data_IF_209754968163
#
_entry.id   IF_209754968163
#
_cell.length_a   1.000
_cell.length_b   1.000
_cell.length_c   1.000
_cell.angle_alpha   90.00
_cell.angle_beta   90.00
_cell.angle_gamma   90.00
#
_symmetry.space_group_name_H-M   'P 1'
#
loop_
_entity.id
_entity.type
_entity.pdbx_description
1 polymer ?
#
# COMPACT_ATOMS: atom_id res chain seq x y z
N UNK A 1 15.08 24.78 -3.48
CA UNK A 1 14.41 23.70 -4.49
C UNK A 1 14.91 22.62 -4.89
N UNK A 2 13.57 21.09 -4.99
CA UNK A 2 13.71 20.07 -5.91
C UNK A 2 13.15 20.01 -6.57
N UNK A 3 13.87 19.65 -7.95
CA UNK A 3 12.72 19.29 -9.29
C UNK A 3 13.33 18.47 -10.10
N UNK A 4 12.88 17.66 -11.10
CA UNK A 4 13.02 17.02 -11.86
C UNK A 4 13.45 17.68 -13.17
N UNK A 5 14.63 17.28 -13.34
CA UNK A 5 15.74 18.08 -15.01
C UNK A 5 15.65 17.34 -15.89
N UNK A 6 16.60 17.64 -17.16
CA UNK A 6 17.34 16.65 -17.87
C UNK A 6 18.66 17.57 -18.20
N UNK A 7 19.74 17.10 -18.50
CA UNK A 7 21.38 17.89 -18.56
C UNK A 7 20.44 17.99 -19.85
N UNK A 8 20.65 19.54 -20.47
CA UNK A 8 20.25 19.85 -22.11
C UNK A 8 21.66 20.06 -22.46
N UNK A 9 22.75 20.64 -21.88
CA UNK A 9 24.15 20.43 -22.60
C UNK A 9 25.13 20.29 -21.53
N UNK A 10 26.17 20.41 -21.28
CA UNK A 10 27.79 20.10 -20.93
C UNK A 10 29.33 21.06 -20.83
N UNK A 11 29.40 21.67 -20.94
CA UNK A 11 30.40 23.11 -21.30
C UNK A 11 31.77 23.12 -20.50
N UNK A 12 32.74 23.88 -21.30
CA UNK A 12 33.38 24.59 -19.97
C UNK A 12 33.66 25.61 -20.19
N UNK A 13 34.36 26.79 -19.05
CA UNK A 13 35.14 27.77 -19.66
C UNK A 13 35.76 28.19 -20.08
N UNK A 14 36.42 28.86 -20.47
CA UNK A 14 37.77 29.51 -21.11
C UNK A 14 38.84 28.96 -19.90
N UNK A 15 38.30 29.00 -18.46
CA UNK A 15 39.14 29.04 -17.69
C UNK A 15 39.37 27.47 -16.90
N UNK A 16 38.88 26.76 -17.62
CA UNK A 16 38.88 24.74 -17.06
C UNK A 16 37.90 24.55 -16.83
N UNK A 17 36.93 25.28 -15.83
CA UNK A 17 36.32 24.74 -15.05
C UNK A 17 34.82 24.26 -15.86
N UNK A 18 34.42 22.71 -15.75
CA UNK A 18 33.01 22.40 -16.07
C UNK A 18 31.64 23.31 -16.20
N UNK A 19 30.85 23.17 -16.65
CA UNK A 19 29.50 23.82 -16.55
C UNK A 19 28.13 22.69 -17.20
N UNK A 20 26.71 23.07 -16.46
CA UNK A 20 25.99 21.93 -16.69
C UNK A 20 24.64 22.58 -16.80
N UNK A 21 23.88 22.87 -17.68
CA UNK A 21 23.19 23.38 -18.36
C UNK A 21 21.97 22.39 -17.84
N UNK A 22 20.72 22.83 -17.13
CA UNK A 22 19.30 21.90 -17.06
C UNK A 22 18.70 22.65 -17.44
N UNK A 23 17.50 21.70 -18.34
CA UNK A 23 16.39 22.21 -18.75
C UNK A 23 14.79 21.23 -18.09
N UNK A 24 13.78 22.03 -17.07
CA UNK A 24 13.26 21.31 -16.50
C UNK A 24 11.42 22.18 -16.43
N UNK A 25 10.38 21.78 -16.81
CA UNK A 25 8.95 22.05 -17.18
C UNK A 25 8.32 22.45 -15.95
N UNK A 26 9.14 21.86 -14.61
CA UNK A 26 8.84 22.48 -13.00
C UNK A 26 9.45 22.92 -12.30
N UNK A 27 10.50 23.80 -12.22
CA UNK A 27 11.23 24.74 -12.15
C UNK A 27 11.05 26.24 -12.00
N UNK A 28 10.68 26.62 -10.70
CA UNK A 28 10.08 27.21 -10.34
C UNK A 28 11.29 28.59 -10.60
N UNK A 29 10.79 29.82 -11.81
CA UNK A 29 11.51 30.73 -11.96
C UNK A 29 12.00 31.39 -10.95
N UNK A 30 11.11 32.33 -10.14
CA UNK A 30 11.51 33.07 -9.13
C UNK A 30 12.54 32.45 -8.13
N UNK A 31 12.37 31.36 -7.65
CA UNK A 31 13.12 30.55 -6.56
C UNK A 31 14.52 30.30 -7.44
N UNK A 32 15.14 29.52 -8.67
CA UNK A 32 16.00 29.73 -9.46
C UNK A 32 16.14 31.19 -9.42
N UNK A 33 16.42 32.45 -9.57
CA UNK A 33 16.37 33.52 -10.15
C UNK A 33 17.21 34.33 -8.51
N UNK A 34 16.33 33.49 -7.67
CA UNK A 34 17.17 34.03 -6.26
C UNK A 34 18.18 33.47 -6.26
N UNK A 35 18.61 31.84 -6.16
CA UNK A 35 19.89 31.03 -6.08
C UNK A 35 20.65 31.80 -7.64
N UNK A 36 20.40 32.10 -7.96
CA UNK A 36 21.30 32.95 -8.90
C UNK A 36 22.72 34.37 -8.49
N UNK A 37 21.75 34.59 -7.62
CA UNK A 37 22.18 35.63 -6.79
C UNK A 37 23.65 35.21 -5.41
N UNK A 38 23.27 33.97 -5.03
CA UNK A 38 23.97 33.45 -4.43
C UNK A 38 25.87 33.17 -4.97
N UNK A 39 26.49 33.34 -3.92
CA UNK A 39 27.81 33.69 -4.35
C UNK A 39 28.35 31.80 -4.45
N UNK A 40 28.08 31.32 -3.74
CA UNK A 40 28.10 29.46 -3.77
C UNK A 40 26.71 28.79 -3.78
N UNK A 41 27.27 27.47 -3.76
CA UNK A 41 25.29 26.57 -3.90
C UNK A 41 25.92 25.55 -3.88
N UNK A 42 25.28 24.52 -2.72
CA UNK A 42 25.41 22.87 -2.71
C UNK A 42 24.70 22.34 -3.65
N UNK A 43 25.13 21.34 -4.33
CA UNK A 43 24.10 20.89 -5.40
C UNK A 43 24.45 19.26 -5.25
N UNK A 44 23.25 18.92 -5.47
CA UNK A 44 23.15 17.19 -5.37
C UNK A 44 22.33 17.00 -6.56
N UNK A 45 22.64 16.15 -8.07
CA UNK A 45 21.93 15.63 -8.85
C UNK A 45 22.41 14.19 -8.50
N UNK A 46 21.47 13.65 -8.63
CA UNK A 46 21.31 12.46 -8.51
C UNK A 46 20.31 11.69 -9.90
N UNK A 47 20.68 10.18 -10.27
CA UNK A 47 19.84 9.82 -11.30
C UNK A 47 18.31 9.98 -11.11
N UNK A 48 17.64 10.23 -11.95
CA UNK A 48 15.98 10.36 -11.56
C UNK A 48 15.53 8.65 -11.96
N UNK A 49 15.11 8.06 -10.50
CA UNK A 49 14.28 6.69 -10.55
C UNK A 49 12.70 7.19 -10.43
N UNK A 50 11.79 7.31 -11.25
CA UNK A 50 10.85 6.71 -11.29
C UNK A 50 10.02 6.29 -10.06
N UNK A 51 9.75 6.53 -8.78
CA UNK A 51 9.67 6.45 -7.59
C UNK A 51 8.67 5.21 -8.17
N UNK A 52 8.70 4.11 -7.85
CA UNK A 52 8.14 3.20 -7.54
C UNK A 52 6.62 3.21 -7.46
N UNK A 53 5.84 3.62 -8.36
CA UNK A 53 4.79 3.71 -7.87
C UNK A 53 4.26 2.78 -6.88
N UNK A 54 3.70 3.89 -5.61
CA UNK A 54 3.36 2.29 -4.71
C UNK A 54 2.27 1.64 -5.14
N UNK A 55 2.79 0.54 -5.02
CA UNK A 55 1.92 -0.54 -5.32
C UNK A 55 0.27 -0.84 -4.65
N UNK A 56 -0.52 -1.16 -5.24
CA UNK A 56 -1.34 -1.82 -4.38
C UNK A 56 -1.24 -2.33 -2.89
N UNK A 57 -0.97 -2.92 -2.70
CA UNK A 57 -0.18 -3.86 -1.42
C UNK A 57 0.59 -3.02 -0.23
N UNK A 58 1.87 -2.54 -1.36
CA UNK A 58 2.41 -1.17 -0.14
C UNK A 58 1.14 -0.25 -0.04
N UNK A 59 0.31 0.71 -0.70
CA UNK A 59 -0.55 0.95 -0.25
C UNK A 59 -1.73 0.83 0.56
N UNK A 60 -2.11 -0.97 0.40
CA UNK A 60 -3.03 -1.17 1.80
C UNK A 60 -2.09 -1.21 3.00
N UNK A 61 -1.16 -1.98 3.00
CA UNK A 61 -0.09 -1.73 4.25
C UNK A 61 0.40 -0.37 5.10
N UNK A 62 0.20 0.47 3.85
CA UNK A 62 0.48 2.30 4.48
C UNK A 62 -1.06 2.36 5.26
N UNK A 63 -2.29 1.97 4.66
CA UNK A 63 -3.05 2.35 5.34
C UNK A 63 -3.69 1.96 6.82
N UNK A 64 -3.48 0.22 6.77
CA UNK A 64 -3.24 -0.29 7.68
C UNK A 64 -2.55 0.02 8.44
N UNK A 65 -0.99 0.91 8.43
CA UNK A 65 -0.14 1.75 9.38
C UNK A 65 -0.51 2.61 9.82
N UNK A 66 -1.54 3.60 9.38
CA UNK A 66 -2.19 4.80 9.96
C UNK A 66 -3.34 4.01 10.57
N UNK A 67 -4.38 3.29 10.30
CA UNK A 67 -5.28 3.05 11.23
C UNK A 67 -4.58 2.84 13.03
N UNK A 68 -3.56 2.03 12.64
CA UNK A 68 -3.01 1.17 13.60
C UNK A 68 -2.68 2.09 14.80
N UNK A 69 -1.56 3.47 14.23
CA UNK A 69 -1.18 4.84 14.76
C UNK A 69 -2.56 5.48 15.03
N UNK A 70 -3.63 5.30 14.34
CA UNK A 70 -4.94 6.03 15.16
C UNK A 70 -5.32 5.56 16.22
N UNK A 71 -5.70 4.38 16.31
CA UNK A 71 -6.33 2.90 17.48
C UNK A 71 -5.30 2.62 18.60
N UNK A 72 -4.23 2.40 17.79
CA UNK A 72 -3.11 1.67 19.27
C UNK A 72 -3.19 0.28 19.02
N UNK A 73 -4.09 -0.30 17.90
CA UNK A 73 -4.06 -1.82 17.81
C UNK A 73 -2.68 -2.36 17.28
N UNK A 74 -2.76 -3.67 16.68
CA UNK A 74 -1.28 -4.43 16.23
C UNK A 74 -2.01 -4.23 14.72
N UNK A 75 -0.84 -4.00 14.14
CA UNK A 75 -0.96 -4.41 12.95
C UNK A 75 -1.76 -6.05 12.37
N UNK A 76 -1.41 -7.03 12.57
CA UNK A 76 -2.25 -7.92 12.20
C UNK A 76 -3.90 -7.54 12.46
N UNK A 77 -3.97 -7.02 14.08
CA UNK A 77 -5.16 -6.78 14.17
C UNK A 77 -5.94 -6.23 13.07
N UNK A 78 -5.52 -4.65 13.10
CA UNK A 78 -6.12 -4.15 11.72
C UNK A 78 -6.36 -4.86 10.43
N UNK A 79 -5.17 -5.69 10.42
CA UNK A 79 -4.88 -6.24 8.73
C UNK A 79 -6.52 -7.61 8.72
N UNK A 80 -6.48 -8.14 9.73
CA UNK A 80 -7.34 -8.97 10.67
C UNK A 80 -9.16 -8.60 10.08
N UNK A 81 -9.56 -7.31 10.77
CA UNK A 81 -10.26 -6.74 10.72
C UNK A 81 -10.65 -6.12 9.41
N UNK A 82 -10.17 -5.95 8.76
CA UNK A 82 -9.79 -5.01 7.60
C UNK A 82 -10.13 -6.72 6.58
N UNK A 83 -9.67 -7.38 6.83
CA UNK A 83 -10.43 -8.63 5.87
C UNK A 83 -11.62 -9.22 5.84
N UNK A 84 -11.82 -9.51 7.28
CA UNK A 84 -12.97 -10.02 7.76
C UNK A 84 -14.36 -8.92 7.40
N UNK A 85 -13.96 -7.54 7.20
CA UNK A 85 -15.07 -6.91 6.79
C UNK A 85 -15.02 -7.06 4.85
N UNK A 86 -13.96 -6.63 4.25
CA UNK A 86 -13.48 -6.55 2.77
C UNK A 86 -13.04 -7.75 2.33
N UNK A 87 -12.33 -8.62 2.77
CA UNK A 87 -11.92 -9.68 1.83
C UNK A 87 -12.78 -10.44 1.41
N UNK A 88 -12.01 -11.43 0.87
CA UNK A 88 -12.98 -12.60 0.80
C UNK A 88 -12.47 -14.02 1.25
N UNK A 89 -13.52 -14.89 1.34
CA UNK A 89 -13.70 -16.12 1.66
C UNK A 89 -12.51 -17.11 1.12
N UNK A 90 -11.77 -18.32 1.91
CA UNK A 90 -10.99 -19.19 1.22
C UNK A 90 -11.73 -20.07 0.69
N UNK A 91 -11.64 -20.51 -0.36
CA UNK A 91 -11.91 -22.06 -0.89
C UNK A 91 -11.17 -23.33 -0.87
N UNK A 92 -11.62 -24.38 -0.79
CA UNK A 92 -10.94 -26.15 -1.25
C UNK A 92 -11.36 -25.72 -2.74
N UNK A 93 -10.52 -26.75 -3.35
CA UNK A 93 -10.56 -26.91 -4.88
C UNK A 93 -11.89 -27.53 -5.21
N UNK A 94 -12.83 -27.94 -4.29
CA UNK A 94 -14.53 -28.21 -4.77
C UNK A 94 -15.26 -27.17 -4.56
N UNK A 95 -14.51 -26.19 -4.44
CA UNK A 95 -15.32 -25.06 -4.28
C UNK A 95 -16.09 -24.67 -2.11
N UNK A 96 -15.70 -25.73 -1.62
CA UNK A 96 -16.40 -25.25 -0.52
C UNK A 96 -15.41 -24.53 0.47
N UNK A 97 -15.98 -23.81 1.63
CA UNK A 97 -15.74 -22.78 2.25
C UNK A 97 -14.65 -24.04 3.20
N UNK A 98 -12.89 -22.97 3.17
CA UNK A 98 -12.31 -24.36 4.33
C UNK A 98 -12.63 -23.88 5.63
N UNK A 99 -13.26 -24.74 6.83
CA UNK A 99 -13.74 -24.88 7.89
C UNK A 99 -12.48 -24.69 9.33
N UNK A 100 -12.41 -23.67 10.29
CA UNK A 100 -11.45 -24.11 11.24
C UNK A 100 -12.08 -24.09 12.55
N UNK A 101 -11.85 -24.66 13.41
CA UNK A 101 -12.31 -25.00 14.65
C UNK A 101 -11.16 -24.10 15.87
N UNK A 102 -11.43 -23.41 16.49
CA UNK A 102 -10.12 -23.23 17.68
C UNK A 102 -10.92 -22.59 18.66
N UNK A 103 -10.12 -22.66 20.06
CA UNK A 103 -10.72 -22.29 20.98
C UNK A 103 -11.30 -20.87 21.42
N UNK A 104 -12.39 -20.45 21.74
CA UNK A 104 -12.98 -19.92 21.55
C UNK A 104 -12.36 -18.32 22.20
N UNK A 105 -11.28 -18.37 22.87
CA UNK A 105 -10.96 -17.75 23.83
C UNK A 105 -9.49 -17.01 22.93
N UNK A 106 -9.25 -18.20 22.31
CA UNK A 106 -7.99 -16.90 21.41
C UNK A 106 -8.62 -15.98 20.54
N UNK A 107 -7.37 -14.95 21.16
CA UNK A 107 -7.50 -13.98 19.56
C UNK A 107 -7.09 -14.22 18.54
N UNK A 108 -7.79 -14.35 17.31
CA UNK A 108 -7.11 -14.88 16.46
C UNK A 108 -7.48 -13.51 15.13
N UNK A 109 -7.24 -12.22 15.88
CA UNK A 109 -7.44 -11.23 14.92
C UNK A 109 -5.73 -11.39 15.36
N UNK A 110 -5.04 -11.39 16.44
CA UNK A 110 -3.87 -11.11 16.05
C UNK A 110 -2.66 -11.98 15.95
N UNK A 111 -3.32 -13.27 15.01
CA UNK A 111 -2.65 -14.00 13.71
C UNK A 111 -2.10 -13.54 12.74
N UNK A 112 -1.06 -13.87 12.26
CA UNK A 112 -0.42 -13.29 11.38
C UNK A 112 -1.20 -14.29 10.03
N UNK A 113 -1.18 -15.54 10.13
CA UNK A 113 -2.14 -16.94 9.10
C UNK A 113 -2.04 -17.89 10.14
N UNK A 114 -3.46 -18.31 10.01
CA UNK A 114 -4.88 -18.10 9.13
C UNK A 114 -5.21 -17.09 9.47
N UNK A 115 -6.01 -16.29 8.25
CA UNK A 115 -7.37 -15.18 8.64
C UNK A 115 -8.65 -16.14 9.11
N UNK A 116 -9.09 -15.42 9.87
CA UNK A 116 -10.48 -15.79 10.50
C UNK A 116 -11.80 -15.10 10.37
N UNK A 117 -12.68 -15.56 9.80
CA UNK A 117 -13.53 -15.24 9.97
C UNK A 117 -14.73 -16.04 11.11
N UNK A 118 -15.22 -15.87 11.91
CA UNK A 118 -15.90 -16.30 13.26
C UNK A 118 -17.51 -16.39 12.86
N UNK A 119 -17.84 -17.80 13.09
CA UNK A 119 -19.42 -17.85 13.30
C UNK A 119 -20.07 -18.21 14.15
N UNK A 120 -21.07 -17.90 13.98
CA UNK A 120 -22.13 -18.56 15.28
C UNK A 120 -22.06 -19.62 15.96
N UNK A 121 -21.60 -20.74 15.00
CA UNK A 121 -21.58 -21.95 15.54
C UNK A 121 -20.49 -22.63 16.58
N UNK A 122 -20.81 -22.94 18.15
CA UNK A 122 -19.71 -23.41 19.01
C UNK A 122 -20.17 -24.76 19.50
N UNK A 123 -19.09 -25.30 19.68
CA UNK A 123 -18.81 -26.68 20.46
C UNK A 123 -18.04 -26.60 21.75
N UNK A 124 -18.95 -27.59 22.98
CA UNK A 124 -18.34 -27.18 24.03
C UNK A 124 -17.83 -28.77 24.29
N UNK A 125 -16.49 -28.58 24.73
CA UNK A 125 -15.77 -29.82 24.66
C UNK A 125 -15.01 -30.15 26.17
N UNK A 126 -15.38 -30.88 27.09
CA UNK A 126 -15.37 -30.73 28.50
C UNK A 126 -15.51 -28.78 29.33
N UNK A 127 -14.16 -28.38 29.80
CA UNK A 127 -14.33 -27.61 30.37
C UNK A 127 -13.93 -26.06 29.24
N UNK A 128 -14.12 -26.77 28.17
CA UNK A 128 -13.21 -25.66 27.00
C UNK A 128 -14.70 -25.28 25.89
N UNK A 129 -14.72 -24.45 25.23
CA UNK A 129 -15.64 -23.53 24.20
C UNK A 129 -15.17 -23.62 23.22
N UNK A 130 -14.89 -23.99 22.02
CA UNK A 130 -14.74 -23.70 20.74
C UNK A 130 -15.65 -23.26 19.81
N UNK A 131 -14.94 -22.38 19.14
CA UNK A 131 -15.87 -21.85 17.71
C UNK A 131 -15.05 -21.97 16.52
N UNK A 132 -16.17 -22.07 15.48
CA UNK A 132 -15.92 -22.19 14.28
C UNK A 132 -15.84 -21.39 13.25
N UNK A 133 -14.80 -21.27 12.47
CA UNK A 133 -14.60 -20.27 11.80
C UNK A 133 -14.31 -20.52 10.34
N UNK A 134 -14.46 -19.66 9.23
CA UNK A 134 -13.99 -19.74 8.24
C UNK A 134 -12.96 -19.16 7.23
N UNK A 135 -12.00 -19.71 6.79
CA UNK A 135 -11.04 -19.16 6.56
C UNK A 135 -10.98 -18.13 5.40
N UNK A 136 -10.23 -16.54 5.74
CA UNK A 136 -10.48 -15.61 4.75
C UNK A 136 -9.08 -15.68 3.98
N UNK A 137 -9.33 -15.71 2.47
CA UNK A 137 -8.02 -15.66 1.30
C UNK A 137 -6.70 -14.12 1.80
N UNK A 138 -6.02 -14.92 1.98
CA UNK A 138 -4.91 -14.12 2.34
C UNK A 138 -4.68 -12.85 1.05
N UNK A 139 -4.58 -11.60 1.68
CA UNK A 139 -4.62 -10.19 0.15
C UNK A 139 -3.37 -10.33 -0.69
N UNK A 140 -2.08 -11.22 -0.27
CA UNK A 140 -1.18 -11.51 -1.24
C UNK A 140 -1.92 -12.25 -2.59
N UNK A 141 -3.14 -12.96 -2.17
CA UNK A 141 -3.50 -13.76 -3.36
C UNK A 141 -4.54 -13.12 -4.15
N UNK A 142 -4.70 -12.02 -4.03
CA UNK A 142 -5.95 -11.53 -4.54
C UNK A 142 -6.08 -10.67 -6.15
N UNK A 143 -6.96 -10.95 -6.74
CA UNK A 143 -6.79 -10.81 -7.82
C UNK A 143 -7.31 -9.40 -7.81
N UNK A 144 -7.53 -8.16 -8.85
CA UNK A 144 -7.79 -7.01 -9.20
C UNK A 144 -9.14 -6.41 -8.55
N UNK A 145 -9.70 -6.97 -8.64
CA UNK A 145 -11.49 -6.86 -8.15
C UNK A 145 -11.34 -6.78 -6.63
N UNK A 146 -10.54 -7.99 -6.23
CA UNK A 146 -10.45 -8.47 -4.98
C UNK A 146 -10.15 -7.19 -4.03
N UNK A 147 -8.61 -7.08 -4.52
CA UNK A 147 -7.35 -5.65 -3.71
C UNK A 147 -8.41 -4.75 -4.14
N UNK A 148 -8.71 -4.26 -5.32
CA UNK A 148 -9.54 -3.07 -5.35
C UNK A 148 -11.11 -2.45 -4.00
N UNK A 149 -11.90 -3.73 -4.26
CA UNK A 149 -12.37 -3.98 -2.98
C UNK A 149 -12.31 -3.82 -1.66
N UNK A 150 -10.89 -4.22 -1.23
CA UNK A 150 -10.40 -3.89 0.00
C UNK A 150 -9.92 -2.74 0.00
N UNK A 151 -8.66 -2.23 -0.48
CA UNK A 151 -8.49 -0.71 -0.87
C UNK A 151 -9.78 -0.08 -0.41
N UNK A 152 -10.86 -0.06 -1.43
CA UNK A 152 -12.20 0.98 -1.10
C UNK A 152 -12.37 1.00 0.52
N UNK A 153 -12.65 -0.33 0.74
CA UNK A 153 -13.20 -0.72 2.57
C UNK A 153 -12.02 0.52 3.24
N UNK A 154 -10.97 -0.06 2.76
CA UNK A 154 -9.90 0.64 4.21
C UNK A 154 -10.10 2.14 3.81
N UNK A 155 -10.39 2.52 3.10
CA UNK A 155 -10.08 4.20 2.70
C UNK A 155 -11.44 4.90 3.07
N UNK A 156 -12.50 4.23 3.19
CA UNK A 156 -13.64 4.22 3.62
C UNK A 156 -13.36 4.74 5.11
N UNK A 157 -12.48 3.03 6.13
CA UNK A 157 -12.70 3.43 7.24
C UNK A 157 -11.50 4.58 7.75
N UNK A 158 -10.73 5.21 6.42
CA UNK A 158 -9.49 5.77 6.80
C UNK A 158 -10.36 6.86 6.82
N UNK A 159 -11.15 7.27 5.91
CA UNK A 159 -11.78 8.92 6.04
C UNK A 159 -12.88 8.61 7.22
N UNK A 160 -13.93 8.11 7.95
CA UNK A 160 -14.46 8.44 8.52
C UNK A 160 -13.15 8.51 10.31
N UNK A 161 -12.36 7.90 9.70
CA UNK A 161 -11.30 8.40 11.35
C UNK A 161 -10.39 10.04 10.50
N UNK A 162 -11.08 10.38 9.71
CA UNK A 162 -10.24 11.88 9.41
C UNK A 162 -8.79 11.71 8.75
N UNK A 163 -8.69 10.10 8.13
CA UNK A 163 -7.23 9.53 7.63
C UNK A 163 -7.02 10.34 6.48
N UNK A 164 -5.72 11.29 5.90
CA UNK A 164 -5.55 11.15 4.82
C UNK A 164 -5.40 9.89 3.80
N UNK A 165 -6.21 10.33 2.66
CA UNK A 165 -6.11 8.90 1.41
C UNK A 165 -5.47 9.49 0.24
N UNK A 166 -4.75 8.55 -0.12
CA UNK A 166 -4.89 9.03 -2.05
C UNK A 166 -5.99 9.71 -2.56
N UNK A 167 -5.66 10.78 -3.87
CA UNK A 167 -6.68 11.15 -4.24
C UNK A 167 -7.66 9.68 -5.30
N UNK A 168 -8.94 9.63 -5.17
CA UNK A 168 -9.59 9.21 -6.52
C UNK A 168 -8.83 9.01 -8.00
N UNK A 169 -8.27 10.02 -8.14
CA UNK A 169 -7.65 9.61 -9.58
C UNK A 169 -6.45 9.02 -9.26
N UNK A 170 -5.67 8.57 -8.50
CA UNK A 170 -4.20 7.98 -8.04
C UNK A 170 -4.43 7.09 -7.34
N UNK A 171 -5.32 6.55 -7.26
CA UNK A 171 -6.16 5.18 -6.74
C UNK A 171 -6.27 4.31 -8.00
N UNK A 172 -7.02 5.38 -9.05
CA UNK A 172 -7.50 4.77 -10.33
C UNK A 172 -5.96 4.22 -10.95
N UNK A 173 -4.83 4.61 -11.20
CA UNK A 173 -3.98 5.22 -11.58
C UNK A 173 -3.10 3.77 -10.97
N UNK A 174 -3.18 3.78 -9.61
CA UNK A 174 -2.60 2.45 -9.18
C UNK A 174 -3.15 1.02 -9.20
N UNK A 175 -4.69 0.96 -9.12
CA UNK A 175 -5.34 -0.28 -9.47
C UNK A 175 -4.72 -0.77 -11.26
N UNK A 176 -5.24 0.21 -12.07
CA UNK A 176 -4.36 -0.75 -13.64
C UNK A 176 -3.23 -1.08 -13.75
N UNK A 177 -2.55 -0.11 -12.76
CA UNK A 177 -1.17 -0.67 -12.83
C UNK A 177 -0.70 -1.91 -12.16
N UNK A 178 -1.47 -1.99 -10.89
CA UNK A 178 -1.78 -3.42 -10.43
C UNK A 178 -2.55 -4.79 -10.86
N UNK A 179 -3.62 -4.55 -11.68
CA UNK A 179 -4.01 -5.19 -12.68
C UNK A 179 -3.09 -5.88 -13.68
N UNK A 180 -2.70 -4.59 -14.35
CA UNK A 180 -1.23 -5.17 -15.45
C UNK A 180 -0.44 -6.24 -14.74
N UNK A 181 0.35 -5.98 -13.42
CA UNK A 181 0.89 -7.26 -12.59
C UNK A 181 0.75 -8.22 -12.42
N UNK A 182 -0.92 -8.41 -12.22
CA UNK A 182 -1.57 -9.59 -12.20
C UNK A 182 -1.21 -10.81 -13.16
N UNK A 183 -1.64 -10.52 -14.35
CA UNK A 183 -1.84 -11.04 -15.40
C UNK A 183 -0.98 -11.24 -16.10
N UNK A 184 0.42 -10.75 -16.05
CA UNK A 184 1.95 -10.71 -15.92
C UNK A 184 2.41 -11.87 -15.31
N UNK A 185 2.00 -12.38 -13.89
CA UNK A 185 2.22 -13.59 -12.97
C UNK A 185 1.42 -14.68 -13.50
N UNK A 186 -0.28 -14.41 -14.22
CA UNK A 186 -0.51 -15.57 -14.26
C UNK A 186 -0.74 -16.25 -15.55
N UNK A 187 -0.14 -15.86 -16.76
CA UNK A 187 0.06 -15.71 -17.82
C UNK A 187 1.64 -16.58 -17.69
N UNK A 188 2.63 -17.06 -16.52
CA UNK A 188 3.62 -17.54 -16.86
C UNK A 188 4.51 -18.35 -15.72
#
# INVERSE_FOLDING_TARGET
MKFTAKIKDIGRTLTGSLTITLESARMDAAEAMKLSQMDKLDVDIRKHRKRRSLDANSYYWLLVGKIMNATGNSRNHIHNVMLGKYGELDQMPDGSLIPFCIRDDIDYLEFPYPHLLPTQKTLSKGDRLYRWHYQIKGSSEYDTKEMSHLIDGVVSECKEMGIETLPPEELERMMEAYGKKVKKCSDG
#
